data_IF_637782780939
#
_entry.id   IF_637782780939
#
_cell.length_a   1.000
_cell.length_b   1.000
_cell.length_c   1.000
_cell.angle_alpha   90.00
_cell.angle_beta   90.00
_cell.angle_gamma   90.00
#
_symmetry.space_group_name_H-M   'P 1'
#
loop_
_entity.id
_entity.type
_entity.pdbx_description
1 polymer ?
#
# COMPACT_ATOMS: atom_id res chain seq x y z
N UNK A 1 9.60 0.62 5.96
CA UNK A 1 10.90 0.70 4.87
C UNK A 1 12.23 0.06 5.59
N UNK A 2 12.83 1.08 6.44
CA UNK A 2 14.30 0.96 6.88
C UNK A 2 14.33 -0.45 7.54
N UNK A 3 13.41 -1.49 8.35
CA UNK A 3 13.26 -2.86 8.76
C UNK A 3 13.40 -3.70 7.67
N UNK A 4 13.19 -3.72 6.39
CA UNK A 4 13.02 -4.26 5.32
C UNK A 4 14.52 -4.33 4.46
N UNK A 5 14.69 -3.05 4.42
CA UNK A 5 15.65 -2.85 3.79
C UNK A 5 17.29 -3.14 4.33
N UNK A 6 17.12 -3.08 6.04
CA UNK A 6 17.73 -3.90 6.87
C UNK A 6 18.47 -5.46 6.73
N UNK A 7 16.89 -6.07 6.52
CA UNK A 7 16.60 -7.33 6.31
C UNK A 7 17.15 -8.14 4.83
N UNK A 8 16.84 -7.16 3.88
CA UNK A 8 18.05 -7.01 2.75
C UNK A 8 19.63 -7.33 2.77
N UNK A 9 19.81 -6.48 3.47
CA UNK A 9 21.49 -5.92 4.03
C UNK A 9 21.93 -7.38 4.86
N UNK A 10 21.37 -7.61 5.50
CA UNK A 10 21.51 -8.98 6.38
C UNK A 10 21.33 -10.04 5.45
N UNK A 11 20.30 -10.42 4.76
CA UNK A 11 20.76 -11.53 3.64
C UNK A 11 22.16 -11.79 2.88
N UNK A 12 22.16 -10.45 1.71
CA UNK A 12 23.03 -9.82 1.20
C UNK A 12 24.42 -9.97 1.68
N UNK A 13 24.67 -10.03 3.04
CA UNK A 13 25.65 -10.00 3.47
C UNK A 13 26.37 -11.20 4.23
N UNK A 14 25.20 -11.99 4.49
CA UNK A 14 25.05 -13.84 4.74
C UNK A 14 25.65 -13.39 6.64
N UNK A 15 25.32 -12.42 7.30
CA UNK A 15 25.51 -11.98 8.45
C UNK A 15 24.62 -12.98 9.67
N UNK A 16 25.38 -14.77 9.66
CA UNK A 16 24.07 -15.41 10.45
C UNK A 16 23.59 -14.94 11.71
N UNK A 17 24.69 -14.31 12.31
CA UNK A 17 24.83 -13.74 13.93
C UNK A 17 23.30 -12.72 13.87
N UNK A 18 22.63 -11.74 12.82
CA UNK A 18 20.89 -11.85 12.67
C UNK A 18 20.15 -12.18 12.36
N UNK A 19 20.24 -13.60 12.63
CA UNK A 19 19.26 -14.77 12.47
C UNK A 19 17.98 -14.42 13.07
N UNK A 20 18.11 -14.18 14.22
CA UNK A 20 16.88 -13.53 14.71
C UNK A 20 16.22 -12.47 14.35
N UNK A 21 16.69 -11.46 14.42
CA UNK A 21 16.57 -9.88 13.61
C UNK A 21 15.77 -10.57 12.09
N UNK A 22 16.13 -11.01 11.33
CA UNK A 22 15.98 -11.39 10.24
C UNK A 22 14.35 -11.79 10.18
N UNK A 23 14.22 -13.02 11.16
CA UNK A 23 13.02 -14.12 11.48
C UNK A 23 12.30 -13.04 12.12
N UNK A 24 12.55 -11.94 12.93
CA UNK A 24 11.07 -10.85 13.38
C UNK A 24 10.89 -9.77 12.22
N UNK A 25 11.89 -9.38 11.40
CA UNK A 25 11.60 -8.51 10.28
C UNK A 25 10.55 -9.47 9.12
N UNK A 26 10.76 -10.40 9.08
CA UNK A 26 10.22 -11.32 8.33
C UNK A 26 8.77 -11.76 8.50
N UNK A 27 8.51 -11.31 9.48
CA UNK A 27 7.11 -12.05 10.34
C UNK A 27 6.50 -10.96 9.89
N UNK A 28 6.87 -9.84 9.94
CA UNK A 28 5.92 -8.76 9.56
C UNK A 28 5.66 -8.45 8.42
N UNK A 29 6.38 -9.47 7.23
CA UNK A 29 5.75 -8.88 5.74
C UNK A 29 4.17 -10.37 5.54
N UNK A 30 4.04 -10.40 6.63
CA UNK A 30 2.18 -10.52 6.62
C UNK A 30 1.41 -9.53 7.15
N UNK A 31 1.96 -8.77 7.94
CA UNK A 31 1.29 -7.50 8.41
C UNK A 31 0.27 -6.78 7.21
N UNK A 32 -0.58 -6.71 6.88
CA UNK A 32 -1.28 -6.25 5.85
C UNK A 32 -2.68 -5.36 6.47
N UNK A 33 -2.21 -3.89 6.20
CA UNK A 33 -3.33 -2.61 6.31
C UNK A 33 -4.02 -2.75 4.69
N UNK A 34 -5.53 -2.60 4.90
CA UNK A 34 -6.09 -2.18 3.54
C UNK A 34 -7.04 -0.85 3.70
N UNK A 35 -7.34 -0.24 3.08
CA UNK A 35 -7.82 1.67 2.78
C UNK A 35 -9.23 0.97 2.18
N UNK A 36 -10.42 0.44 2.46
CA UNK A 36 -11.43 0.03 2.01
C UNK A 36 -12.18 1.17 2.20
N UNK A 37 -12.39 1.18 0.67
CA UNK A 37 -12.65 2.60 0.13
C UNK A 37 -15.06 2.25 0.04
N UNK A 38 -15.31 2.63 1.27
CA UNK A 38 -17.12 2.37 1.16
C UNK A 38 -17.77 3.33 0.74
N UNK A 39 -17.54 4.52 -0.36
CA UNK A 39 -17.98 4.88 -0.87
C UNK A 39 -17.85 5.29 -2.28
N UNK A 40 -18.47 5.24 -3.28
CA UNK A 40 -18.29 6.06 -4.68
C UNK A 40 -18.80 7.34 -4.28
N UNK A 41 -18.14 8.41 -4.23
CA UNK A 41 -18.86 9.78 -4.03
C UNK A 41 -18.71 10.59 -5.70
N UNK A 42 -18.18 9.98 -6.64
CA UNK A 42 -18.33 10.52 -8.20
C UNK A 42 -19.27 9.78 -8.65
N UNK A 43 -19.53 8.43 -8.32
CA UNK A 43 -20.71 7.74 -9.16
C UNK A 43 -21.87 8.46 -8.19
N UNK A 44 -22.40 8.52 -7.15
CA UNK A 44 -23.34 8.82 -6.31
C UNK A 44 -23.91 10.24 -7.14
N UNK A 45 -22.68 10.89 -7.44
CA UNK A 45 -22.90 12.16 -7.61
C UNK A 45 -23.63 12.81 -9.01
N UNK A 46 -22.83 11.40 -9.98
CA UNK A 46 -23.42 11.39 -11.32
C UNK A 46 -24.43 10.77 -10.90
N UNK A 47 -25.00 9.19 -10.63
CA UNK A 47 -26.39 8.62 -10.62
C UNK A 47 -27.17 9.42 -10.18
N UNK A 48 -27.10 10.22 -8.90
CA UNK A 48 -28.23 11.65 -8.52
C UNK A 48 -28.67 12.58 -9.49
N UNK A 49 -27.30 12.93 -10.35
CA UNK A 49 -27.46 13.62 -11.07
C UNK A 49 -27.06 15.58 -10.35
N UNK A 50 -26.80 15.06 -8.93
CA UNK A 50 -25.95 15.75 -8.51
C UNK A 50 -24.90 16.73 -8.41
N UNK A 51 -23.80 16.54 -9.74
CA UNK A 51 -22.88 16.45 -10.74
C UNK A 51 -23.29 17.92 -10.88
N UNK A 52 -24.38 18.02 -11.79
CA UNK A 52 -25.05 18.92 -12.24
C UNK A 52 -24.93 20.16 -11.66
N UNK A 53 -25.32 20.12 -10.12
CA UNK A 53 -25.16 21.32 -9.34
C UNK A 53 -24.04 21.74 -8.85
N UNK A 54 -23.28 21.23 -9.14
CA UNK A 54 -21.63 22.03 -9.04
C UNK A 54 -21.48 22.25 -10.44
N UNK A 55 -21.03 23.98 -10.39
CA UNK A 55 -20.59 24.84 -11.51
C UNK A 55 -19.88 24.88 -11.85
N UNK A 56 -18.79 25.44 -10.65
CA UNK A 56 -17.03 24.85 -11.28
C UNK A 56 -16.54 23.57 -11.57
N UNK A 57 -16.13 24.12 -13.22
CA UNK A 57 -15.69 23.13 -13.96
C UNK A 57 -14.35 22.34 -13.00
N UNK A 58 -13.41 23.14 -12.80
CA UNK A 58 -11.93 22.29 -11.96
C UNK A 58 -12.36 22.16 -10.82
N UNK A 59 -13.51 21.92 -10.18
CA UNK A 59 -13.86 21.03 -8.73
C UNK A 59 -14.16 19.72 -9.62
N UNK A 60 -14.97 19.94 -10.67
CA UNK A 60 -15.60 18.62 -11.34
C UNK A 60 -14.50 17.65 -12.06
N UNK A 61 -13.63 18.66 -12.22
CA UNK A 61 -12.18 17.66 -12.80
C UNK A 61 -11.52 16.88 -12.16
N UNK A 62 -11.11 17.79 -10.82
CA UNK A 62 -10.14 17.40 -9.72
C UNK A 62 -11.40 16.05 -8.83
N UNK A 63 -12.65 16.46 -8.87
CA UNK A 63 -12.85 14.88 -8.23
C UNK A 63 -12.90 13.86 -9.18
N UNK A 64 -13.00 13.93 -10.52
CA UNK A 64 -13.00 13.19 -11.35
C UNK A 64 -11.55 12.30 -11.36
N UNK A 65 -10.25 13.20 -11.37
CA UNK A 65 -8.82 12.91 -11.35
C UNK A 65 -8.83 11.64 -10.04
N UNK A 66 -9.69 12.65 -8.32
CA UNK A 66 -9.15 11.70 -7.66
C UNK A 66 -9.92 10.24 -7.55
N UNK A 67 -11.21 10.23 -8.56
CA UNK A 67 -11.89 8.85 -8.51
C UNK A 67 -10.73 7.90 -9.25
N UNK A 68 -10.53 8.54 -10.33
CA UNK A 68 -9.03 7.90 -11.31
C UNK A 68 -8.00 6.77 -10.20
N UNK A 69 -7.47 7.89 -9.46
CA UNK A 69 -6.70 7.52 -8.52
C UNK A 69 -7.17 6.99 -7.03
N UNK A 70 -8.47 6.23 -6.96
CA UNK A 70 -9.02 5.50 -5.89
C UNK A 70 -9.24 4.18 -6.72
N UNK A 71 -9.45 4.32 -7.96
CA UNK A 71 -9.23 3.23 -8.88
C UNK A 71 -8.45 2.04 -8.61
N UNK A 72 -7.42 3.17 -8.90
CA UNK A 72 -5.86 2.68 -8.71
C UNK A 72 -5.13 2.18 -7.25
N UNK A 73 -5.82 3.24 -6.54
CA UNK A 73 -5.55 2.14 -5.04
C UNK A 73 -5.89 1.23 -4.82
N UNK A 74 -7.30 0.70 -4.91
CA UNK A 74 -7.99 -0.22 -4.99
C UNK A 74 -7.45 -1.50 -5.89
N UNK A 75 -6.98 -1.69 -6.70
CA UNK A 75 -6.26 -2.18 -7.43
C UNK A 75 -4.75 -2.89 -6.73
N UNK A 76 -4.10 -1.67 -6.26
CA UNK A 76 -3.01 -2.00 -5.65
C UNK A 76 -3.20 -2.66 -4.52
N UNK A 77 -3.99 -2.32 -3.43
CA UNK A 77 -4.40 -2.91 -2.41
C UNK A 77 -4.65 -4.40 -2.42
N UNK A 78 -5.88 -4.76 -3.82
CA UNK A 78 -5.78 -6.37 -4.24
C UNK A 78 -4.27 -6.97 -4.66
N UNK A 79 -3.68 -6.65 -5.47
CA UNK A 79 -2.24 -6.98 -5.96
C UNK A 79 -1.58 -7.05 -4.30
N UNK A 80 -1.28 -6.42 -3.81
CA UNK A 80 -0.62 -6.30 -2.11
C UNK A 80 -1.17 -7.87 -1.46
N UNK A 81 -3.05 -7.36 -1.69
CA UNK A 81 -3.11 -8.58 -0.52
C UNK A 81 -3.10 -10.25 -1.15
N UNK A 82 -3.48 -10.13 -2.98
CA UNK A 82 -2.92 -11.47 -3.46
C UNK A 82 -1.46 -11.63 -3.21
N UNK A 83 -0.39 -10.94 -2.96
CA UNK A 83 0.94 -11.71 -3.17
C UNK A 83 1.45 -12.09 -1.57
N UNK A 84 0.75 -11.23 -0.52
CA UNK A 84 0.64 -11.77 0.93
C UNK A 84 0.02 -12.92 1.16
N UNK A 85 -0.79 -13.59 0.28
CA UNK A 85 -1.67 -14.68 0.54
C UNK A 85 -1.21 -16.03 0.06
N UNK A 86 -0.43 -15.46 -1.24
CA UNK A 86 0.04 -16.72 -2.21
C UNK A 86 1.71 -16.66 -1.85
N UNK A 87 1.98 -15.63 -1.95
CA UNK A 87 3.44 -16.04 -1.85
C UNK A 87 4.45 -15.73 -0.34
N UNK A 88 3.76 -14.32 0.34
CA UNK A 88 4.25 -14.31 1.70
C UNK A 88 4.31 -15.25 2.95
N UNK A 89 3.04 -15.79 3.01
CA UNK A 89 2.32 -16.82 3.54
C UNK A 89 2.82 -18.10 3.73
N UNK A 90 2.93 -18.40 1.91
CA UNK A 90 3.50 -19.74 1.92
C UNK A 90 4.92 -19.83 2.15
N UNK A 91 5.39 -18.79 1.70
CA UNK A 91 7.03 -18.77 2.46
C UNK A 91 7.39 -18.43 3.69
N UNK A 92 6.54 -17.70 4.20
CA UNK A 92 6.57 -17.59 5.97
C UNK A 92 6.57 -19.38 6.27
N UNK A 93 5.36 -19.76 6.07
CA UNK A 93 4.79 -21.25 6.54
C UNK A 93 5.84 -22.41 6.46
N UNK A 94 6.45 -22.15 4.82
CA UNK A 94 7.58 -23.36 4.86
C UNK A 94 9.20 -23.15 5.74
N UNK A 95 8.87 -21.84 5.62
CA UNK A 95 10.48 -21.38 6.48
C UNK A 95 10.65 -21.14 8.27
N UNK A 96 9.49 -20.61 8.59
CA UNK A 96 9.71 -20.52 10.11
C UNK A 96 8.14 -20.88 10.68
N UNK A 97 8.87 -21.39 11.79
CA UNK A 97 8.18 -21.94 12.94
C UNK A 97 6.95 -21.29 13.94
N UNK A 98 6.00 -20.24 13.32
CA UNK A 98 5.47 -19.31 13.83
C UNK A 98 4.87 -19.08 15.25
N UNK A 99 4.93 -20.60 16.23
CA UNK A 99 4.82 -20.29 17.61
C UNK A 99 5.97 -19.97 18.77
N UNK A 100 7.02 -20.72 17.70
CA UNK A 100 8.63 -20.69 18.58
C UNK A 100 9.41 -19.25 17.87
N UNK A 101 9.12 -19.16 16.84
CA UNK A 101 9.45 -17.93 16.25
C UNK A 101 10.97 -18.47 15.80
N UNK A 102 11.05 -19.66 15.41
CA UNK A 102 12.59 -20.27 14.62
C UNK A 102 12.23 -20.43 13.45
N UNK A 103 13.83 -20.64 12.50
CA UNK A 103 13.85 -20.95 11.39
C UNK A 103 13.50 -22.44 11.48
N UNK A 104 12.89 -22.69 10.19
CA UNK A 104 13.11 -24.53 10.04
C UNK A 104 14.11 -25.62 9.14
N UNK A 105 14.64 -23.95 8.72
CA UNK A 105 16.02 -23.74 7.80
C UNK A 105 16.61 -22.72 7.40
N UNK A 106 17.74 -22.58 8.27
CA UNK A 106 17.86 -21.08 8.26
C UNK A 106 19.04 -20.77 6.79
N UNK A 107 19.32 -21.80 6.33
CA UNK A 107 20.01 -21.56 4.70
C UNK A 107 18.63 -21.01 3.67
N UNK A 108 17.36 -21.41 3.78
CA UNK A 108 16.35 -21.15 2.62
C UNK A 108 15.93 -19.53 3.43
N UNK A 109 16.03 -19.01 4.12
CA UNK A 109 16.13 -17.86 4.78
C UNK A 109 16.98 -16.63 3.77
N UNK A 110 17.99 -17.12 3.82
CA UNK A 110 19.59 -16.72 3.13
C UNK A 110 18.98 -16.87 1.76
N UNK A 111 18.64 -17.19 0.95
CA UNK A 111 18.68 -17.49 -0.53
C UNK A 111 18.23 -16.03 -1.35
N UNK A 112 18.44 -15.64 -2.48
CA UNK A 112 18.33 -14.90 -3.50
C UNK A 112 16.80 -14.63 -3.56
N UNK A 113 16.08 -15.81 -3.68
CA UNK A 113 14.60 -16.26 -3.70
C UNK A 113 13.89 -15.16 -2.50
N UNK A 114 14.25 -15.84 -1.38
CA UNK A 114 13.72 -15.10 0.18
C UNK A 114 13.99 -13.54 0.25
N UNK A 115 15.14 -12.82 -0.65
CA UNK A 115 15.50 -11.67 -0.44
C UNK A 115 14.92 -10.98 -1.23
N UNK A 116 14.72 -11.33 -2.97
CA UNK A 116 13.64 -11.06 -4.02
C UNK A 116 12.27 -10.53 -3.62
N UNK A 117 11.43 -12.01 -2.64
CA UNK A 117 10.49 -11.35 -1.69
C UNK A 117 9.86 -10.53 -1.06
N UNK A 118 11.01 -9.79 -0.33
CA UNK A 118 10.95 -8.76 0.60
C UNK A 118 11.09 -7.79 -0.27
N UNK A 119 12.28 -7.28 -1.26
CA UNK A 119 12.04 -5.76 -2.20
C UNK A 119 11.10 -6.12 -2.74
N UNK A 120 10.50 -7.10 -3.39
CA UNK A 120 9.31 -6.92 -4.32
C UNK A 120 7.75 -6.53 -3.54
N UNK A 121 7.93 -6.16 -2.18
CA UNK A 121 6.71 -6.37 -1.21
C UNK A 121 7.13 -4.57 -1.01
N UNK A 122 8.59 -4.61 -0.60
CA UNK A 122 9.03 -3.41 -0.42
C UNK A 122 9.19 -2.19 -1.58
N UNK A 123 8.33 -2.58 -3.08
CA UNK A 123 8.41 -2.29 -4.03
C UNK A 123 6.49 -2.02 -3.88
N UNK A 124 5.74 -2.38 -3.73
CA UNK A 124 4.50 -2.58 -3.59
C UNK A 124 4.07 -1.48 -2.57
N UNK A 125 4.82 -1.45 -1.71
CA UNK A 125 4.77 -0.49 -0.27
C UNK A 125 5.17 1.01 -0.72
N UNK A 126 5.55 0.90 -1.36
CA UNK A 126 6.39 1.95 -1.65
C UNK A 126 5.44 2.92 -2.63
N UNK A 127 4.93 2.23 -3.67
CA UNK A 127 3.90 2.57 -5.15
C UNK A 127 2.91 3.06 -4.28
N UNK A 128 2.14 2.25 -3.24
CA UNK A 128 1.31 2.54 -2.18
C UNK A 128 1.21 3.78 -1.81
N UNK A 129 2.15 3.74 -0.90
CA UNK A 129 2.54 5.07 -0.60
C UNK A 129 2.76 6.57 -1.22
N UNK A 130 3.49 6.47 -2.60
CA UNK A 130 3.09 7.37 -3.63
C UNK A 130 1.49 7.46 -4.30
N UNK A 131 1.14 7.10 -4.32
CA UNK A 131 -0.55 6.91 -4.64
C UNK A 131 -1.20 7.84 -3.83
N UNK A 132 -1.03 7.44 -2.29
CA UNK A 132 -1.80 8.11 -1.39
C UNK A 132 -1.58 9.25 -1.25
N UNK A 133 0.12 9.75 -1.42
CA UNK A 133 0.31 10.72 -1.32
C UNK A 133 -0.11 12.00 -2.21
N UNK A 134 -0.42 11.49 -4.05
CA UNK A 134 -1.01 12.25 -4.53
C UNK A 134 -2.35 11.78 -4.40
N UNK A 135 -3.18 11.37 -3.83
CA UNK A 135 -4.99 11.23 -3.39
C UNK A 135 -5.66 12.23 -2.15
N UNK A 136 -3.93 12.25 -1.29
CA UNK A 136 -4.46 13.46 -0.09
C UNK A 136 -4.02 14.93 -1.03
N UNK A 137 -2.85 15.12 -1.84
CA UNK A 137 -2.88 16.80 -2.88
C UNK A 137 -4.15 17.01 -3.32
N UNK A 138 -4.75 15.93 -4.02
CA UNK A 138 -5.74 16.04 -4.62
C UNK A 138 -7.03 16.40 -4.11
N UNK A 139 -7.08 15.47 -3.16
CA UNK A 139 -8.41 16.36 -2.29
C UNK A 139 -8.29 17.44 -1.55
N UNK A 140 -6.64 17.79 -1.09
CA UNK A 140 -6.46 19.19 -0.15
C UNK A 140 -7.16 20.25 -1.74
N UNK A 141 -6.66 19.71 -2.93
CA UNK A 141 -7.00 20.55 -4.08
C UNK A 141 -8.26 20.90 -4.05
N UNK A 142 -9.19 19.76 -4.37
CA UNK A 142 -10.69 20.10 -3.75
C UNK A 142 -11.10 20.78 -3.01
N UNK A 143 -10.49 20.42 -1.68
CA UNK A 143 -11.05 21.54 -0.76
C UNK A 143 -10.96 22.89 -0.67
N UNK A 144 -9.92 22.81 -1.39
CA UNK A 144 -9.15 24.95 -1.60
C UNK A 144 -10.00 25.64 -2.74
N UNK A 145 -10.52 24.87 -3.59
CA UNK A 145 -11.84 24.89 -4.99
C UNK A 145 -13.02 25.17 -4.08
N UNK A 146 -13.12 24.58 -3.32
CA UNK A 146 -14.56 24.60 -2.78
C UNK A 146 -14.83 25.56 -1.99
N UNK A 147 -13.42 26.08 -1.28
CA UNK A 147 -13.48 27.10 -0.22
C UNK A 147 -13.18 28.76 -0.94
N UNK A 148 -12.69 28.48 -2.38
CA UNK A 148 -12.76 29.44 -2.54
C UNK A 148 -14.33 30.06 -3.65
N UNK A 149 -14.69 29.05 -3.89
CA UNK A 149 -16.20 29.20 -4.61
C UNK A 149 -17.23 29.38 -3.62
N UNK A 150 -17.05 29.19 -2.25
CA UNK A 150 -17.76 29.71 -0.82
C UNK A 150 -17.36 30.58 -0.53
N UNK A 151 -16.52 31.78 -0.75
CA UNK A 151 -15.71 32.76 -0.51
C UNK A 151 -16.43 33.77 -1.54
N UNK A 152 -16.70 32.91 -2.71
CA UNK A 152 -16.42 34.33 -4.18
C UNK A 152 -18.47 34.43 -4.16
N UNK A 153 -19.55 33.57 -3.61
CA UNK A 153 -20.62 34.01 -3.48
C UNK A 153 -21.05 34.52 -1.70
N UNK A 154 -20.53 35.08 -0.93
CA UNK A 154 -20.81 35.22 0.07
C UNK A 154 -20.15 36.99 0.28
#
# INVERSE_FOLDING_TARGET
MEKFEYAVQIIESNDRSKLNSLIQISINLTKYSDVSRQSNIYETLVNSGEIKLVNNRDIKEEIRKLEELYIYINKMEEIHREVILKEVTTSISDNFKLLTLEAIDADNIYTVKFQNLIIFIMEIMKEKDEIYAKALTEIQTIIKFIDEEIDAND
#
